data_IF_441406370184
#
_entry.id   IF_441406370184
#
_cell.length_a   1.000
_cell.length_b   1.000
_cell.length_c   1.000
_cell.angle_alpha   90.00
_cell.angle_beta   90.00
_cell.angle_gamma   90.00
#
_symmetry.space_group_name_H-M   'P 1'
#
loop_
_entity.id
_entity.type
_entity.pdbx_description
1 polymer ?
#
# COMPACT_ATOMS: atom_id res chain seq x y z
N UNK A 1 -19.18 -0.04 -6.87
CA UNK A 1 -18.46 -0.70 -7.33
C UNK A 1 -17.13 -1.36 -6.71
N UNK A 2 -16.81 -2.80 -6.85
CA UNK A 2 -15.79 -3.55 -5.93
C UNK A 2 -15.40 -4.07 -7.03
N UNK A 3 -13.86 -3.97 -7.12
CA UNK A 3 -13.10 -5.22 -8.10
C UNK A 3 -12.49 -6.35 -7.57
N UNK A 4 -12.70 -6.33 -5.88
CA UNK A 4 -12.49 -7.66 -5.07
C UNK A 4 -13.33 -8.55 -5.25
N UNK A 5 -13.10 -9.88 -6.07
CA UNK A 5 -14.05 -11.18 -6.11
C UNK A 5 -12.76 -12.25 -6.02
N UNK A 6 -13.92 -13.82 -6.30
CA UNK A 6 -12.82 -14.63 -6.19
C UNK A 6 -11.65 -14.92 -5.36
N UNK A 7 -12.58 -15.98 -4.33
CA UNK A 7 -11.56 -16.22 -3.16
C UNK A 7 -11.42 -15.38 -2.12
N UNK A 8 -11.60 -14.61 -2.16
CA UNK A 8 -11.10 -12.80 -1.14
C UNK A 8 -12.33 -12.78 -0.12
N UNK A 9 -11.78 -12.89 0.95
CA UNK A 9 -12.71 -12.61 2.18
C UNK A 9 -13.60 -11.37 1.41
N UNK A 10 -12.26 -10.04 1.71
CA UNK A 10 -12.57 -9.17 1.45
C UNK A 10 -14.06 -8.98 0.31
N UNK A 11 -13.83 -9.63 -0.44
CA UNK A 11 -15.19 -9.20 -1.78
C UNK A 11 -16.61 -9.99 -0.77
N UNK A 12 -16.53 -10.37 -0.24
CA UNK A 12 -17.95 -11.50 0.60
C UNK A 12 -17.90 -9.83 1.84
N UNK A 13 -16.74 -9.63 2.54
CA UNK A 13 -16.85 -9.00 3.54
C UNK A 13 -17.73 -7.28 2.87
N UNK A 14 -17.14 -7.02 2.19
CA UNK A 14 -17.67 -5.60 1.69
C UNK A 14 -19.00 -5.11 0.93
N UNK A 15 -19.25 -6.91 0.28
CA UNK A 15 -20.32 -6.93 -0.40
C UNK A 15 -21.20 -7.06 0.50
N UNK A 16 -21.48 -7.71 2.44
CA UNK A 16 -22.41 -7.27 3.20
C UNK A 16 -22.44 -6.16 3.46
N UNK A 17 -21.33 -5.20 4.16
CA UNK A 17 -21.36 -4.16 4.79
C UNK A 17 -22.09 -3.41 3.98
N UNK A 18 -21.36 -3.20 2.37
CA UNK A 18 -22.10 -1.90 1.67
C UNK A 18 -23.88 -2.36 1.79
N UNK A 19 -24.05 -3.72 1.74
CA UNK A 19 -25.52 -3.72 1.55
C UNK A 19 -26.16 -3.53 2.70
N UNK A 20 -25.49 -3.82 4.21
CA UNK A 20 -26.13 -2.79 5.55
C UNK A 20 -26.30 -1.56 5.83
N UNK A 21 -25.20 -1.19 5.09
CA UNK A 21 -25.71 0.12 4.97
C UNK A 21 -26.52 0.94 4.45
N UNK A 22 -27.12 -0.09 3.49
CA UNK A 22 -28.15 0.42 2.29
C UNK A 22 -28.14 0.81 0.69
N UNK A 23 -26.67 1.06 0.45
CA UNK A 23 -26.47 1.42 -0.39
C UNK A 23 -26.01 0.01 -1.90
N UNK A 24 -26.15 0.54 -3.08
CA UNK A 24 -26.17 -0.25 -3.61
C UNK A 24 -24.98 -1.44 -4.39
N UNK A 25 -24.18 -2.66 -4.98
CA UNK A 25 -23.27 -2.68 -4.91
C UNK A 25 -23.26 -3.81 -5.90
N UNK A 26 -22.08 -3.18 -6.98
CA UNK A 26 -21.63 -4.31 -8.44
C UNK A 26 -20.17 -4.83 -7.76
N UNK A 27 -20.56 -6.53 -7.83
CA UNK A 27 -19.35 -6.63 -8.01
C UNK A 27 -19.11 -7.39 -9.66
N UNK A 28 -17.76 -7.07 -9.32
CA UNK A 28 -17.16 -7.41 -10.96
C UNK A 28 -16.07 -8.07 -10.98
N UNK A 29 -15.44 -8.00 -9.77
CA UNK A 29 -13.86 -8.84 -9.88
C UNK A 29 -13.05 -8.52 -9.99
N UNK A 30 -11.55 -8.73 -10.06
CA UNK A 30 -10.70 -8.03 -10.56
C UNK A 30 -9.61 -8.34 -12.05
N UNK A 31 -9.26 -7.26 -12.34
CA UNK A 31 -8.08 -8.11 -13.36
C UNK A 31 -8.61 -8.08 -14.84
N UNK A 32 -9.84 -7.35 -14.96
CA UNK A 32 -10.34 -7.08 -16.56
C UNK A 32 -11.04 -5.62 -16.85
N UNK A 33 -10.01 -4.57 -17.07
CA UNK A 33 -10.68 -3.45 -17.32
C UNK A 33 -11.41 -3.23 -18.19
N UNK A 34 -11.49 -4.09 -19.44
CA UNK A 34 -12.86 -3.84 -20.03
C UNK A 34 -13.99 -4.02 -19.94
N UNK A 35 -13.89 -5.02 -18.82
CA UNK A 35 -15.42 -5.22 -17.87
C UNK A 35 -15.85 -4.20 -17.11
N UNK A 36 -14.77 -3.90 -16.12
CA UNK A 36 -14.98 -2.14 -15.57
C UNK A 36 -15.60 -1.39 -15.99
N UNK A 37 -15.22 -0.78 -17.04
CA UNK A 37 -15.57 0.37 -17.97
C UNK A 37 -16.81 -0.22 -18.67
N UNK A 38 -17.35 -1.42 -19.17
CA UNK A 38 -18.46 -1.97 -19.56
C UNK A 38 -19.63 -1.61 -18.14
N UNK A 39 -19.01 -2.19 -17.55
CA UNK A 39 -19.80 -2.10 -16.08
C UNK A 39 -19.85 -0.02 -16.34
N UNK A 40 -18.67 0.76 -15.80
CA UNK A 40 -19.40 1.88 -15.51
C UNK A 40 -20.16 3.25 -16.08
N UNK A 41 -19.92 2.03 -17.41
CA UNK A 41 -20.88 3.07 -18.52
C UNK A 41 -22.11 2.87 -18.54
N UNK A 42 -22.47 1.35 -17.99
CA UNK A 42 -23.87 1.48 -17.86
C UNK A 42 -24.52 1.02 -17.34
N UNK A 43 -24.06 0.85 -15.56
CA UNK A 43 -24.28 0.83 -14.32
C UNK A 43 -24.08 2.38 -13.08
N UNK A 44 -23.22 3.03 -13.77
CA UNK A 44 -22.79 4.39 -13.98
C UNK A 44 -23.09 4.16 -12.07
N UNK A 45 -21.68 3.70 -11.75
CA UNK A 45 -21.55 3.86 -10.00
C UNK A 45 -20.74 5.64 -10.23
N UNK A 46 -20.89 5.41 -8.46
CA UNK A 46 -20.34 6.42 -8.28
C UNK A 46 -18.87 6.42 -7.72
N UNK A 47 -18.67 4.92 -6.63
CA UNK A 47 -17.44 4.80 -6.19
C UNK A 47 -16.79 3.61 -6.65
N UNK A 48 -15.63 3.33 -6.45
CA UNK A 48 -14.81 1.80 -6.70
C UNK A 48 -14.17 1.55 -5.71
N UNK A 49 -14.03 0.36 -5.33
CA UNK A 49 -13.39 -0.09 -3.98
C UNK A 49 -12.30 -0.77 -5.06
N UNK A 50 -11.49 -1.10 -4.83
CA UNK A 50 -10.12 -1.79 -5.61
C UNK A 50 -8.90 -1.41 -4.82
N UNK A 51 -8.19 -2.03 -5.54
CA UNK A 51 -6.53 -2.26 -5.01
C UNK A 51 -6.02 -0.87 -6.27
N UNK A 52 -5.26 0.23 -5.22
CA UNK A 52 -5.11 1.74 -5.82
C UNK A 52 -3.78 1.34 -7.30
N UNK A 53 -2.91 0.53 -7.33
CA UNK A 53 -2.71 0.29 -8.67
C UNK A 53 -3.26 -0.33 -9.82
N UNK A 54 -4.60 -0.72 -9.43
CA UNK A 54 -5.18 -1.33 -10.38
C UNK A 54 -6.18 0.21 -11.23
N UNK A 55 -6.52 1.56 -10.44
CA UNK A 55 -6.84 1.67 -11.19
C UNK A 55 -5.84 2.90 -12.21
N UNK A 56 -4.65 2.71 -12.03
CA UNK A 56 -3.66 3.58 -13.32
C UNK A 56 -3.95 1.91 -14.50
N UNK A 57 -4.10 1.22 -14.16
CA UNK A 57 -4.07 0.12 -15.49
C UNK A 57 -5.79 0.68 -16.03
N UNK A 58 -6.81 0.56 -15.48
CA UNK A 58 -7.88 1.44 -15.82
C UNK A 58 -7.72 2.33 -16.60
N UNK A 59 -7.14 3.39 -15.93
CA UNK A 59 -6.29 5.14 -17.16
C UNK A 59 -6.06 4.85 -18.30
N UNK A 60 -5.09 3.64 -17.96
CA UNK A 60 -4.06 3.08 -19.29
C UNK A 60 -5.21 2.60 -20.18
N UNK A 61 -5.95 1.80 -20.11
CA UNK A 61 -6.89 1.04 -20.97
C UNK A 61 -8.02 2.25 -21.60
N UNK A 62 -8.19 2.59 -21.01
CA UNK A 62 -9.15 4.13 -21.17
C UNK A 62 -8.21 4.64 -22.23
N UNK A 63 -7.49 5.37 -21.88
CA UNK A 63 -6.27 5.93 -22.50
C UNK A 63 -5.83 4.82 -24.17
N UNK A 64 -5.81 4.33 -24.24
CA UNK A 64 -5.84 3.40 -25.20
C UNK A 64 -6.78 3.26 -26.24
N UNK A 65 -7.93 2.89 -25.52
CA UNK A 65 -9.43 2.55 -26.44
C UNK A 65 -10.35 4.17 -26.41
N UNK A 66 -9.66 4.99 -26.16
CA UNK A 66 -10.60 6.61 -26.23
C UNK A 66 -11.34 6.25 -25.28
N UNK A 67 -11.63 5.73 -24.17
CA UNK A 67 -12.75 6.49 -23.05
C UNK A 67 -12.12 7.16 -22.41
N UNK A 68 -12.80 8.11 -22.39
CA UNK A 68 -12.90 9.33 -21.61
C UNK A 68 -13.46 8.79 -20.10
N UNK A 69 -12.67 9.00 -19.62
CA UNK A 69 -13.00 8.56 -17.70
C UNK A 69 -12.62 9.84 -16.96
N UNK A 70 -12.33 10.57 -17.74
CA UNK A 70 -12.53 12.10 -16.58
C UNK A 70 -14.30 12.06 -16.64
N UNK A 71 -15.16 12.08 -17.47
CA UNK A 71 -16.57 12.40 -17.65
C UNK A 71 -17.45 11.33 -17.00
N UNK A 72 -16.40 9.63 -16.38
CA UNK A 72 -17.52 9.04 -16.11
C UNK A 72 -18.19 9.22 -15.01
N UNK A 73 -19.04 8.29 -14.49
CA UNK A 73 -19.78 8.64 -12.83
C UNK A 73 -18.90 8.49 -11.98
N UNK A 74 -18.04 8.14 -12.01
CA UNK A 74 -17.07 7.85 -10.88
C UNK A 74 -16.02 9.05 -10.02
N UNK A 75 -16.92 9.17 -9.26
CA UNK A 75 -16.16 10.28 -7.89
C UNK A 75 -15.88 9.86 -6.93
N UNK A 76 -14.91 8.28 -6.74
CA UNK A 76 -14.76 8.52 -5.59
C UNK A 76 -14.20 6.70 -5.39
N UNK A 77 -12.90 7.12 -5.13
CA UNK A 77 -11.63 5.96 -5.14
C UNK A 77 -11.53 5.38 -3.60
N UNK A 78 -12.11 4.30 -2.94
CA UNK A 78 -11.55 3.70 -1.45
C UNK A 78 -10.29 2.89 -1.73
N UNK A 79 -9.11 2.83 -1.69
CA UNK A 79 -8.03 2.11 -2.28
C UNK A 79 -8.00 1.01 -0.60
N UNK A 80 -7.44 -0.25 -1.28
CA UNK A 80 -7.36 -1.18 -0.46
C UNK A 80 -6.53 -2.03 -0.39
N UNK A 81 -5.50 -2.65 0.16
CA UNK A 81 -4.06 -3.34 0.00
C UNK A 81 -2.84 -2.83 -0.40
N UNK A 82 -2.85 -1.68 -0.59
CA UNK A 82 -1.72 -0.41 -0.57
C UNK A 82 -2.29 0.99 -0.22
N UNK A 83 -1.43 1.44 0.20
CA UNK A 83 -0.84 2.87 0.56
C UNK A 83 -1.44 4.00 -0.37
N UNK A 84 -1.88 4.97 0.11
CA UNK A 84 -1.86 6.02 -0.50
C UNK A 84 -1.29 7.53 -0.03
N UNK A 85 -0.76 7.25 1.08
CA UNK A 85 -0.63 8.87 1.93
C UNK A 85 0.86 8.33 2.18
N UNK A 86 1.74 9.13 2.62
CA UNK A 86 2.87 9.46 3.09
C UNK A 86 2.52 9.43 4.83
N UNK A 87 3.59 9.78 5.26
CA UNK A 87 3.27 9.80 7.06
C UNK A 87 3.08 11.47 7.02
N UNK A 88 2.94 12.12 6.73
CA UNK A 88 2.43 13.65 6.50
C UNK A 88 0.91 13.31 5.94
N UNK A 89 0.54 12.48 5.58
CA UNK A 89 -0.91 12.53 5.49
C UNK A 89 -1.32 12.78 3.67
N UNK A 90 -0.04 13.38 3.18
CA UNK A 90 0.22 13.58 1.57
C UNK A 90 -0.25 12.33 0.58
N UNK A 91 -0.99 12.66 -0.36
CA UNK A 91 -0.41 11.69 -1.11
C UNK A 91 1.03 11.17 -1.63
N UNK A 92 0.98 10.00 -1.38
CA UNK A 92 2.47 9.34 -1.99
C UNK A 92 1.96 9.65 -3.66
N UNK A 93 3.49 8.64 -3.74
CA UNK A 93 3.83 8.97 -5.52
C UNK A 93 2.13 7.80 -6.37
N UNK A 94 1.96 6.81 -5.97
CA UNK A 94 0.77 6.39 -6.49
C UNK A 94 -0.81 7.57 -6.49
N UNK A 95 -0.71 7.76 -5.13
CA UNK A 95 -1.70 8.23 -4.89
C UNK A 95 -1.98 10.05 -5.47
N UNK A 96 -0.67 10.76 -5.73
CA UNK A 96 -0.10 11.99 -6.73
C UNK A 96 -0.85 11.35 -8.44
N UNK A 97 -0.26 10.33 -8.99
CA UNK A 97 -0.25 9.59 -10.44
C UNK A 97 -1.77 9.49 -10.23
N UNK A 98 -2.69 8.95 -9.80
CA UNK A 98 -3.90 8.58 -9.83
C UNK A 98 -4.58 10.16 -9.95
N UNK A 99 -4.10 10.98 -9.02
CA UNK A 99 -5.28 12.33 -8.97
C UNK A 99 -4.83 13.00 -10.26
N UNK A 100 -3.56 13.69 -10.36
CA UNK A 100 -3.53 14.01 -11.95
C UNK A 100 -3.47 13.56 -12.91
N UNK A 101 -4.30 12.31 -13.22
CA UNK A 101 -5.18 12.07 -14.61
C UNK A 101 -6.14 12.01 -13.98
N UNK A 102 -6.87 12.07 -12.94
CA UNK A 102 -8.16 11.56 -12.82
C UNK A 102 -8.31 12.51 -11.58
N UNK A 103 -9.48 13.36 -11.49
CA UNK A 103 -9.52 14.00 -10.13
C UNK A 103 -11.26 13.79 -9.78
N UNK A 104 -10.76 13.08 -8.77
CA UNK A 104 -11.19 12.13 -7.83
C UNK A 104 -10.88 11.64 -6.55
N UNK A 105 -11.91 11.45 -5.21
CA UNK A 105 -11.65 11.45 -4.25
C UNK A 105 -11.07 10.44 -3.63
N UNK A 106 -9.90 10.16 -3.28
CA UNK A 106 -8.94 9.03 -2.73
C UNK A 106 -9.29 8.91 -1.47
N UNK A 107 -9.76 7.40 -1.11
CA UNK A 107 -9.33 7.00 0.60
C UNK A 107 -8.52 6.05 1.09
N UNK A 108 -7.97 5.98 1.70
CA UNK A 108 -6.88 4.87 2.19
C UNK A 108 -8.02 4.46 3.02
N UNK A 109 -7.37 2.65 2.91
CA UNK A 109 -7.87 1.88 4.44
C UNK A 109 -6.49 0.86 4.69
N UNK A 110 -6.42 0.63 6.05
CA UNK A 110 -6.45 -0.31 6.51
C UNK A 110 -6.82 -1.41 7.02
N UNK A 111 -6.47 -3.13 6.50
CA UNK A 111 -7.27 -3.85 6.75
C UNK A 111 -6.79 -5.27 6.70
N UNK A 112 -6.75 -6.39 7.71
CA UNK A 112 -6.48 -7.26 7.32
C UNK A 112 -7.79 -8.41 7.43
N UNK A 113 -7.50 -9.49 6.56
CA UNK A 113 -8.51 -11.01 6.69
C UNK A 113 -8.48 -10.84 8.43
N UNK A 114 -7.61 -11.44 8.70
CA UNK A 114 -7.17 -12.09 10.51
C UNK A 114 -8.02 -10.86 11.38
N UNK A 115 -7.84 -9.46 10.85
CA UNK A 115 -8.53 -8.54 12.11
C UNK A 115 -10.27 -8.55 11.70
N UNK A 116 -10.51 -9.22 10.50
CA UNK A 116 -11.92 -8.27 10.38
C UNK A 116 -12.38 -7.13 9.88
N UNK A 117 -11.87 -6.19 10.48
CA UNK A 117 -12.12 -5.02 10.52
C UNK A 117 -11.04 -3.91 9.64
N UNK A 118 -12.11 -2.86 9.12
CA UNK A 118 -11.20 -1.86 8.17
C UNK A 118 -11.44 -0.49 8.54
N UNK A 119 -10.43 0.07 8.96
CA UNK A 119 -9.66 1.12 9.58
C UNK A 119 -9.27 2.14 8.66
N UNK A 120 -10.93 2.93 8.09
CA UNK A 120 -10.68 3.75 7.09
C UNK A 120 -10.47 5.56 7.13
N UNK A 121 -10.07 5.88 5.93
CA UNK A 121 -9.66 7.25 6.30
C UNK A 121 -11.48 8.26 6.08
N UNK A 122 -11.71 9.21 7.04
CA UNK A 122 -12.67 9.53 6.51
C UNK A 122 -12.36 11.08 5.36
N UNK A 123 -13.24 12.08 4.93
CA UNK A 123 -12.92 12.90 3.46
C UNK A 123 -11.68 13.83 4.08
N UNK A 124 -11.50 14.17 5.51
CA UNK A 124 -10.39 14.82 5.66
C UNK A 124 -8.66 14.30 5.54
N UNK A 125 -8.71 13.16 5.35
CA UNK A 125 -7.70 12.27 4.64
C UNK A 125 -6.41 12.87 5.99
N UNK A 126 -6.70 12.53 7.04
CA UNK A 126 -6.02 12.16 8.03
C UNK A 126 -5.85 10.88 9.12
N UNK A 127 -5.33 9.87 8.39
CA UNK A 127 -5.40 8.38 9.51
C UNK A 127 -6.76 8.10 9.24
N UNK A 128 -6.89 6.22 9.12
CA UNK A 128 -7.70 5.43 9.30
C UNK A 128 -8.38 5.32 10.65
N UNK A 129 -9.59 6.08 11.06
CA UNK A 129 -10.47 5.74 12.26
C UNK A 129 -10.63 4.16 12.70
N UNK A 130 -10.64 3.86 13.82
CA UNK A 130 -10.18 2.85 14.42
C UNK A 130 -12.00 2.55 15.22
N UNK A 131 -12.49 1.40 14.96
CA UNK A 131 -13.78 1.49 15.60
C UNK A 131 -13.96 0.25 17.29
N UNK A 132 -13.66 1.07 17.93
CA UNK A 132 -13.59 0.44 19.83
C UNK A 132 -14.75 -0.59 19.87
N UNK A 133 -15.91 -0.47 19.51
CA UNK A 133 -16.67 -1.39 19.34
C UNK A 133 -16.78 -2.69 18.84
N UNK A 134 -16.07 -2.78 17.97
CA UNK A 134 -15.37 -4.24 17.12
C UNK A 134 -14.55 -4.90 17.42
N UNK A 135 -13.06 -3.89 17.81
CA UNK A 135 -11.80 -4.24 18.11
C UNK A 135 -10.87 -3.22 19.16
N UNK A 136 -10.21 -3.93 20.04
CA UNK A 136 -9.28 -3.03 20.50
C UNK A 136 -8.08 -2.97 19.61
N UNK A 137 -6.90 -1.69 19.40
CA UNK A 137 -5.62 -1.66 18.72
C UNK A 137 -5.13 -0.85 19.65
N UNK A 138 -3.77 -1.82 19.72
CA UNK A 138 -2.53 -1.27 20.51
C UNK A 138 -1.36 -1.19 19.96
N UNK A 139 -0.43 0.14 19.63
CA UNK A 139 0.46 0.45 19.27
C UNK A 139 2.07 -0.18 20.52
N UNK A 140 2.50 -0.96 20.23
CA UNK A 140 3.64 -2.06 20.69
C UNK A 140 5.01 -1.61 20.49
N UNK A 141 6.06 -1.50 21.41
CA UNK A 141 7.00 -1.44 21.14
C UNK A 141 7.60 -2.59 21.24
N UNK A 142 9.52 -2.34 20.80
CA UNK A 142 10.11 -3.78 21.10
C UNK A 142 10.16 -4.49 22.58
N UNK A 143 9.83 -3.48 23.51
CA UNK A 143 10.05 -3.94 24.84
C UNK A 143 8.44 -4.90 25.27
N UNK A 144 7.95 -4.46 24.28
CA UNK A 144 6.68 -4.97 24.47
C UNK A 144 4.79 -4.68 25.00
N UNK A 145 5.68 -3.39 25.02
CA UNK A 145 5.26 -2.29 26.19
C UNK A 145 4.19 -1.00 25.23
N UNK A 146 3.02 -0.55 25.47
CA UNK A 146 2.87 0.54 24.86
C UNK A 146 3.39 1.51 24.38
N UNK A 147 3.49 2.45 23.27
CA UNK A 147 4.47 3.06 23.16
C UNK A 147 3.52 4.89 23.63
N UNK A 148 4.10 5.74 23.40
CA UNK A 148 3.37 6.82 23.28
C UNK A 148 2.32 7.54 21.97
N UNK A 149 1.43 7.71 22.53
CA UNK A 149 1.04 9.05 21.30
C UNK A 149 1.93 9.39 19.99
N UNK A 150 1.72 9.29 19.15
CA UNK A 150 2.49 9.70 17.66
C UNK A 150 3.92 8.92 17.59
N UNK A 151 4.33 8.17 18.73
CA UNK A 151 5.46 7.29 18.36
C UNK A 151 4.75 6.10 17.13
N UNK A 152 5.54 5.61 16.70
CA UNK A 152 5.80 4.35 15.81
C UNK A 152 6.09 3.18 16.64
N UNK A 153 4.94 2.30 16.53
CA UNK A 153 5.15 0.84 17.40
C UNK A 153 4.18 -0.12 16.09
N UNK A 154 4.34 -1.57 16.94
CA UNK A 154 3.21 -2.85 16.05
C UNK A 154 1.88 -2.66 16.50
N UNK A 155 1.45 -2.64 15.48
CA UNK A 155 -0.46 -3.13 15.81
C UNK A 155 -0.17 -4.51 15.71
N UNK A 156 -1.09 -3.92 17.39
CA UNK A 156 -1.58 -5.30 17.85
C UNK A 156 -3.16 -5.13 17.90
N UNK A 157 -4.06 -6.23 17.74
CA UNK A 157 -5.35 -6.50 17.98
C UNK A 157 -5.83 -7.51 19.04
N UNK A 158 -7.10 -7.11 19.59
CA UNK A 158 -8.27 -7.91 20.07
C UNK A 158 -8.99 -7.66 19.53
N UNK A 159 -9.74 -8.71 18.95
CA UNK A 159 -11.21 -8.79 18.12
C UNK A 159 -11.93 -8.83 19.29
N UNK A 160 -13.30 -8.42 18.94
CA UNK A 160 -14.45 -8.01 19.75
C UNK A 160 -15.72 -8.82 19.22
N UNK A 161 -16.13 -9.96 20.20
CA UNK A 161 -17.91 -10.32 19.42
C UNK A 161 -17.46 -11.58 18.80
N UNK A 162 -15.77 -11.89 18.53
CA UNK A 162 -15.77 -12.88 17.19
C UNK A 162 -15.42 -14.53 18.18
N UNK A 163 -16.53 -15.14 18.02
CA UNK A 163 -16.67 -16.48 18.51
C UNK A 163 -15.40 -17.65 18.17
N UNK A 164 -15.77 -17.98 16.57
CA UNK A 164 -15.51 -19.29 16.36
C UNK A 164 -12.96 -18.69 16.48
N UNK A 165 -12.92 -17.93 16.49
CA UNK A 165 -11.35 -17.52 16.25
C UNK A 165 -10.73 -16.18 16.88
N UNK A 166 -11.41 -16.18 17.91
CA UNK A 166 -11.18 -14.72 18.47
C UNK A 166 -9.60 -14.50 19.15
N UNK A 167 -9.20 -13.33 18.17
CA UNK A 167 -7.94 -12.95 18.33
C UNK A 167 -7.68 -12.14 19.96
N UNK A 168 -6.48 -11.99 20.38
CA UNK A 168 -6.54 -11.73 21.54
C UNK A 168 -5.28 -11.36 21.55
N UNK A 169 -4.58 -9.84 21.57
CA UNK A 169 -2.89 -9.01 21.27
C UNK A 169 -2.23 -10.18 20.02
N UNK A 170 -2.84 -10.12 19.15
CA UNK A 170 -2.15 -10.69 17.88
C UNK A 170 -1.41 -9.58 17.33
N UNK A 171 -0.52 -9.68 17.13
CA UNK A 171 0.81 -9.01 16.56
C UNK A 171 0.44 -9.08 14.96
N UNK A 172 0.10 -8.40 14.25
CA UNK A 172 -0.41 -7.75 12.81
C UNK A 172 1.25 -7.84 11.96
N UNK A 173 2.19 -7.55 12.67
CA UNK A 173 3.89 -7.63 11.98
C UNK A 173 3.40 -5.77 11.10
N UNK A 174 2.40 -5.43 11.17
CA UNK A 174 2.34 -4.02 10.40
C UNK A 174 2.55 -2.66 11.33
N UNK A 175 3.28 -1.62 11.02
CA UNK A 175 4.11 -1.26 11.56
C UNK A 175 3.24 0.38 11.56
N UNK A 176 2.89 1.46 12.64
CA UNK A 176 1.97 2.49 12.64
C UNK A 176 2.26 3.40 13.81
N UNK A 177 1.70 4.63 13.84
CA UNK A 177 1.68 5.61 14.64
C UNK A 177 -0.13 5.51 15.20
N UNK A 178 -0.14 5.94 16.63
CA UNK A 178 -1.48 6.46 17.05
C UNK A 178 -2.16 8.10 17.48
N UNK A 179 -3.01 8.23 15.93
CA UNK A 179 -3.32 9.85 16.56
C UNK A 179 -4.44 9.68 17.51
N UNK A 180 -4.60 10.82 18.35
CA UNK A 180 -5.47 10.87 19.69
C UNK A 180 -6.31 12.10 19.62
N UNK A 181 -5.63 12.81 18.80
CA UNK A 181 -6.26 14.09 18.43
C UNK A 181 -7.23 14.25 18.12
N UNK A 182 -8.62 15.28 18.16
CA UNK A 182 -9.95 15.53 17.45
C UNK A 182 -9.82 15.36 16.06
N UNK A 183 -10.64 14.51 15.11
CA UNK A 183 -10.92 14.79 14.02
C UNK A 183 -11.69 15.94 13.49
N UNK A 184 -11.86 16.45 12.86
CA UNK A 184 -12.82 17.50 12.14
C UNK A 184 -13.78 16.63 11.56
N UNK A 185 -14.09 15.60 11.24
CA UNK A 185 -15.34 14.72 11.28
C UNK A 185 -16.04 14.65 11.94
N UNK A 186 -15.92 14.72 13.46
CA UNK A 186 -16.82 14.97 14.77
C UNK A 186 -16.35 13.14 15.29
N UNK A 187 -15.34 12.19 14.70
CA UNK A 187 -15.47 10.79 15.00
C UNK A 187 -14.13 11.61 16.82
N UNK A 188 -15.00 10.52 17.77
CA UNK A 188 -14.38 10.74 18.57
C UNK A 188 -12.70 8.99 18.79
N UNK A 189 -13.36 8.38 18.30
CA UNK A 189 -12.53 7.31 18.13
C UNK A 189 -10.56 7.88 17.18
N UNK A 190 -9.43 7.34 17.73
CA UNK A 190 -8.30 7.60 17.51
C UNK A 190 -8.19 6.96 15.78
N UNK A 191 -7.08 7.86 15.76
CA UNK A 191 -6.55 7.30 14.09
C UNK A 191 -5.23 6.24 14.31
N UNK A 192 -5.17 5.45 13.28
CA UNK A 192 -3.99 5.39 12.94
C UNK A 192 -3.31 6.38 11.52
N UNK A 193 -1.89 6.19 11.83
CA UNK A 193 -1.38 7.13 11.12
C UNK A 193 -1.33 6.31 9.17
N UNK A 194 -0.88 6.42 8.38
CA UNK A 194 -0.16 5.22 7.18
C UNK A 194 0.58 4.20 7.80
N UNK A 195 0.74 3.52 7.36
CA UNK A 195 1.24 2.24 7.70
C UNK A 195 2.88 2.16 7.21
N UNK A 196 3.75 2.18 7.78
CA UNK A 196 5.14 2.41 7.83
C UNK A 196 5.83 1.51 7.15
N UNK A 197 5.37 0.13 7.03
CA UNK A 197 5.73 -1.19 6.43
C UNK A 197 5.71 -2.35 7.32
N UNK A 198 6.03 -3.33 7.14
CA UNK A 198 5.84 -4.58 7.98
C UNK A 198 7.18 -4.46 8.94
N UNK A 199 7.24 -4.98 10.13
CA UNK A 199 8.29 -5.03 11.21
C UNK A 199 9.76 -6.28 10.36
N UNK A 200 8.83 -7.05 10.23
CA UNK A 200 9.91 -7.78 9.80
C UNK A 200 10.78 -8.03 8.56
N UNK A 201 10.25 -6.54 7.53
CA UNK A 201 10.80 -6.24 6.32
C UNK A 201 11.74 -4.98 6.52
N UNK A 202 11.67 -4.46 7.89
CA UNK A 202 12.76 -3.10 8.33
C UNK A 202 14.10 -3.58 8.19
N UNK A 203 14.72 -2.95 7.81
CA UNK A 203 16.03 -2.89 7.54
C UNK A 203 16.68 -1.66 7.96
N UNK A 204 18.06 -2.11 8.97
CA UNK A 204 18.81 -1.39 9.23
C UNK A 204 20.04 -0.66 8.43
N UNK A 205 20.01 -0.18 7.34
CA UNK A 205 21.43 0.00 6.33
C UNK A 205 21.95 2.08 7.18
N UNK A 206 22.84 1.49 7.39
CA UNK A 206 23.94 2.17 7.89
C UNK A 206 23.31 3.34 8.63
N UNK A 207 22.78 2.46 10.40
CA UNK A 207 22.50 3.39 11.03
C UNK A 207 20.69 3.90 11.17
N UNK A 208 20.36 4.32 9.85
CA UNK A 208 19.54 4.57 9.26
C UNK A 208 17.90 3.38 9.14
N UNK A 209 17.00 3.26 9.67
CA UNK A 209 16.19 2.54 9.75
C UNK A 209 15.07 2.24 8.56
N UNK A 210 15.13 1.90 8.07
CA UNK A 210 13.96 2.33 6.49
C UNK A 210 13.00 0.74 6.14
N UNK A 211 12.03 0.72 5.87
CA UNK A 211 11.14 -0.16 5.17
C UNK A 211 10.90 -0.05 3.69
N UNK A 212 10.47 -1.12 2.90
CA UNK A 212 10.77 -1.22 1.64
C UNK A 212 9.82 0.01 0.66
N UNK A 213 8.58 0.21 1.30
CA UNK A 213 7.93 1.19 0.81
C UNK A 213 9.11 2.34 0.58
N UNK A 214 9.66 3.10 1.35
CA UNK A 214 10.62 4.09 1.18
C UNK A 214 11.27 3.98 0.12
N UNK A 215 12.23 2.96 -0.09
CA UNK A 215 13.11 2.28 -1.36
C UNK A 215 12.37 2.39 -2.51
N UNK A 216 11.08 1.79 -2.41
CA UNK A 216 10.21 1.86 -3.84
C UNK A 216 10.02 2.91 -4.45
N UNK A 217 9.36 3.91 -3.51
CA UNK A 217 9.57 5.09 -3.95
C UNK A 217 9.99 5.88 -4.73
N UNK A 218 11.56 5.66 -4.31
CA UNK A 218 12.66 6.16 -4.91
C UNK A 218 12.58 5.52 -6.46
N UNK A 219 12.12 4.64 -6.28
CA UNK A 219 13.17 3.39 -7.79
C UNK A 219 11.82 3.75 -8.43
N UNK A 220 10.16 3.67 -8.23
CA UNK A 220 9.19 3.72 -9.06
C UNK A 220 8.73 5.44 -9.65
N UNK A 221 9.55 6.09 -8.61
CA UNK A 221 9.35 7.72 -9.11
C UNK A 221 10.96 7.73 -10.00
N UNK A 222 11.19 6.95 -10.52
CA UNK A 222 12.55 7.28 -11.25
C UNK A 222 12.16 7.15 -13.06
N UNK A 223 12.55 7.91 -13.38
CA UNK A 223 11.94 7.77 -14.93
C UNK A 223 12.33 6.24 -15.37
N UNK A 224 14.07 6.04 -15.64
CA UNK A 224 14.39 5.17 -16.32
C UNK A 224 14.59 4.04 -16.05
N UNK A 225 14.10 3.68 -14.83
CA UNK A 225 13.74 2.53 -13.91
C UNK A 225 12.76 1.49 -14.58
N UNK A 226 12.69 0.38 -14.73
CA UNK A 226 11.58 -0.17 -15.93
C UNK A 226 11.58 -1.41 -15.05
N UNK A 227 11.97 -2.16 -14.22
CA UNK A 227 12.32 -3.09 -13.21
C UNK A 227 13.04 -3.20 -12.13
N UNK A 228 12.48 -3.32 -10.72
CA UNK A 228 13.63 -3.55 -9.55
C UNK A 228 13.14 -4.77 -8.89
N UNK A 229 14.40 -5.11 -8.12
CA UNK A 229 14.03 -5.82 -6.63
C UNK A 229 15.41 -4.90 -5.35
N UNK A 230 14.97 -5.32 -4.28
CA UNK A 230 15.33 -4.57 -3.15
C UNK A 230 15.95 -6.45 -2.50
N UNK A 231 16.65 -6.56 -2.36
CA UNK A 231 17.48 -7.85 -1.61
C UNK A 231 17.86 -6.97 -0.41
N UNK A 232 17.90 -7.57 0.79
CA UNK A 232 18.55 -7.45 2.28
C UNK A 232 19.27 -8.68 2.33
N UNK A 233 20.44 -8.92 3.09
CA UNK A 233 20.94 -9.62 3.51
C UNK A 233 21.98 -9.30 4.93
N UNK A 234 22.17 -9.88 5.49
CA UNK A 234 23.42 -9.76 6.41
C UNK A 234 25.02 -9.65 6.36
N UNK A 235 25.36 -8.54 6.71
CA UNK A 235 26.72 -8.14 6.62
C UNK A 235 27.52 -8.73 7.41
N UNK A 236 28.98 -8.82 7.09
CA UNK A 236 30.13 -9.31 8.03
C UNK A 236 30.19 -8.51 9.50
N UNK A 237 29.50 -7.35 9.21
CA UNK A 237 29.62 -6.50 10.40
C UNK A 237 28.38 -7.05 11.45
N UNK A 238 27.52 -7.54 11.13
CA UNK A 238 26.28 -7.41 12.02
C UNK A 238 25.06 -6.45 11.37
N UNK A 239 25.11 -5.76 10.20
CA UNK A 239 24.13 -4.99 9.87
C UNK A 239 23.62 -5.37 9.09
N UNK A 240 22.58 -5.11 8.40
CA UNK A 240 21.67 -5.17 7.06
C UNK A 240 22.46 -4.97 5.56
N UNK A 241 22.83 -5.45 5.05
CA UNK A 241 23.37 -4.90 3.81
C UNK A 241 21.81 -5.17 2.52
N UNK A 242 22.09 -3.97 2.11
CA UNK A 242 20.62 -3.85 0.91
C UNK A 242 21.33 -3.48 -0.61
N UNK A 243 21.59 -4.49 -1.47
CA UNK A 243 21.29 -4.55 -2.82
C UNK A 243 20.12 -4.34 -3.34
N UNK A 244 20.09 -3.45 -4.20
CA UNK A 244 18.85 -2.94 -5.52
C UNK A 244 19.07 -3.48 -6.54
N UNK A 245 18.98 -4.57 -6.80
CA UNK A 245 19.23 -4.73 -8.22
C UNK A 245 18.16 -3.85 -9.29
N UNK A 246 18.39 -3.31 -10.69
CA UNK A 246 17.29 -2.27 -11.20
C UNK A 246 17.87 -2.98 -12.73
N UNK A 247 16.48 -2.95 -13.46
CA UNK A 247 16.40 -3.25 -14.68
C UNK A 247 16.13 -1.57 -15.68
N UNK A 248 16.93 -1.21 -16.69
CA UNK A 248 16.83 0.16 -16.89
C UNK A 248 15.69 -0.11 -18.22
N UNK A 249 14.88 1.43 -18.30
CA UNK A 249 14.43 1.60 -19.78
C UNK A 249 15.50 2.32 -20.78
N UNK A 250 15.86 1.52 -21.70
CA UNK A 250 16.73 1.91 -22.91
C UNK A 250 18.04 2.07 -22.01
N UNK A 251 18.91 3.05 -22.62
CA UNK A 251 20.22 3.28 -22.28
C UNK A 251 20.92 5.03 -21.83
N UNK A 252 20.14 5.09 -20.68
CA UNK A 252 20.64 6.99 -20.43
C UNK A 252 21.94 7.37 -20.44
N UNK A 253 22.27 8.44 -21.49
CA UNK A 253 23.90 8.83 -21.69
C UNK A 253 24.36 9.30 -20.49
N UNK A 254 23.81 9.10 -19.16
CA UNK A 254 24.12 9.46 -18.00
C UNK A 254 24.86 8.40 -16.99
N UNK A 255 25.53 7.98 -15.97
CA UNK A 255 25.65 7.65 -14.91
C UNK A 255 24.19 7.28 -14.23
N UNK A 256 23.51 6.37 -14.59
CA UNK A 256 22.16 5.72 -14.21
C UNK A 256 22.47 5.57 -12.69
N UNK A 257 23.34 4.72 -12.01
CA UNK A 257 23.88 4.13 -10.94
C UNK A 257 24.21 5.29 -9.90
N UNK A 258 24.92 6.30 -10.18
CA UNK A 258 25.30 7.38 -9.59
C UNK A 258 24.03 8.39 -8.98
N UNK A 259 23.23 8.49 -10.17
CA UNK A 259 21.84 9.28 -10.15
C UNK A 259 21.10 8.55 -9.00
N UNK A 260 21.05 7.20 -9.07
CA UNK A 260 20.41 6.65 -7.99
C UNK A 260 20.69 6.55 -7.03
N UNK A 261 21.68 6.76 -6.78
CA UNK A 261 22.14 6.73 -5.27
C UNK A 261 22.21 8.02 -4.65
N UNK A 262 22.29 9.21 -5.75
CA UNK A 262 21.98 10.43 -5.07
C UNK A 262 20.76 10.89 -4.94
N UNK A 263 19.27 10.07 -5.82
CA UNK A 263 18.08 10.02 -5.27
C UNK A 263 18.01 9.65 -4.00
N UNK A 264 18.44 8.37 -3.74
CA UNK A 264 18.21 7.69 -2.29
C UNK A 264 18.73 8.37 -1.43
N UNK A 265 20.18 9.28 -1.40
CA UNK A 265 20.46 10.09 -0.32
C UNK A 265 19.84 11.19 -0.11
N UNK A 266 19.11 11.64 -1.06
CA UNK A 266 18.10 12.96 -0.99
C UNK A 266 17.09 12.65 -0.71
N UNK A 267 16.34 11.12 -0.84
CA UNK A 267 14.89 10.92 -0.27
C UNK A 267 14.86 10.28 1.68
N UNK A 268 16.15 9.27 1.65
CA UNK A 268 16.06 8.89 2.72
C UNK A 268 17.47 8.32 2.95
N UNK A 269 18.26 9.75 2.87
CA UNK A 269 19.58 9.89 4.04
C UNK A 269 20.58 8.90 3.86
N UNK A 270 20.60 7.92 3.02
CA UNK A 270 21.48 6.86 2.79
C UNK A 270 20.98 5.95 1.43
N UNK A 271 22.02 5.66 0.62
CA UNK A 271 22.20 4.60 -0.49
C UNK A 271 22.66 3.58 -0.45
N UNK A 272 22.00 2.56 -0.70
CA UNK A 272 21.78 1.22 -0.61
C UNK A 272 23.22 1.00 -1.97
N UNK A 273 23.40 -0.66 -2.12
CA UNK A 273 24.39 -0.83 -3.40
C UNK A 273 23.77 -1.19 -4.50
N UNK A 274 23.81 -0.80 -5.73
CA UNK A 274 22.97 -0.54 -6.83
C UNK A 274 24.08 -1.77 -7.95
N UNK A 275 22.96 -2.45 -8.60
CA UNK A 275 23.21 -3.00 -9.67
C UNK A 275 22.76 -3.15 -10.70
N UNK A 276 23.28 -2.87 -11.94
CA UNK A 276 21.86 -3.25 -13.30
C UNK A 276 22.41 -4.24 -13.71
N UNK A 277 20.83 -4.88 -13.94
CA UNK A 277 20.70 -6.03 -14.71
C UNK A 277 19.97 -5.64 -16.08
N UNK A 278 20.20 -6.92 -16.90
CA UNK A 278 19.17 -6.99 -18.58
C UNK A 278 17.48 -7.25 -17.29
N UNK A 279 16.66 -6.71 -18.65
CA UNK A 279 15.12 -6.54 -18.36
C UNK A 279 15.11 -8.41 -18.26
N UNK A 280 15.50 -9.00 -18.99
CA UNK A 280 14.85 -10.88 -18.87
C UNK A 280 14.80 -11.43 -17.24
N UNK A 281 16.47 -10.87 -16.65
CA UNK A 281 16.99 -11.45 -15.50
C UNK A 281 16.47 -10.55 -14.83
N UNK A 282 15.64 -9.47 -14.42
CA UNK A 282 14.71 -9.18 -13.69
C UNK A 282 13.26 -9.48 -14.26
N UNK A 283 12.80 -9.54 -14.93
CA UNK A 283 11.52 -10.65 -15.11
C UNK A 283 11.64 -11.69 -14.56
N UNK A 284 12.31 -12.89 -14.45
CA UNK A 284 12.94 -13.90 -13.97
C UNK A 284 13.03 -13.47 -12.48
N UNK A 285 13.54 -12.92 -11.70
CA UNK A 285 13.55 -12.46 -10.63
C UNK A 285 12.40 -11.64 -9.84
N UNK A 286 11.61 -11.24 -10.75
CA UNK A 286 10.40 -10.61 -10.19
C UNK A 286 8.89 -11.40 -10.43
N UNK A 287 8.95 -12.44 -11.47
CA UNK A 287 7.86 -13.59 -11.27
C UNK A 287 8.53 -15.01 -11.24
N UNK A 288 9.26 -15.42 -10.24
CA UNK A 288 9.23 -16.46 -10.03
C UNK A 288 8.31 -17.74 -9.91
N UNK A 289 8.52 -18.60 -10.78
CA UNK A 289 7.64 -19.75 -10.76
C UNK A 289 6.29 -19.15 -11.38
N UNK A 290 6.19 -18.49 -12.30
CA UNK A 290 4.92 -17.74 -12.86
C UNK A 290 4.06 -16.90 -12.11
N UNK A 291 4.60 -16.31 -10.94
CA UNK A 291 4.13 -15.44 -9.48
C UNK A 291 3.35 -14.73 -10.10
N UNK A 292 2.04 -14.01 -9.60
CA UNK A 292 0.76 -13.42 -10.44
C UNK A 292 1.80 -12.04 -10.21
N UNK A 293 1.97 -11.49 -8.88
CA UNK A 293 2.41 -10.48 -8.36
C UNK A 293 3.74 -10.19 -8.47
N UNK A 294 4.79 -9.34 -8.76
CA UNK A 294 6.16 -9.43 -9.11
C UNK A 294 6.91 -8.66 -7.36
N UNK A 295 7.88 -10.08 -7.47
CA UNK A 295 8.85 -9.74 -6.03
C UNK A 295 9.57 -8.94 -5.85
N UNK A 296 9.17 -7.63 -5.60
CA UNK A 296 10.10 -6.26 -5.21
C UNK A 296 10.86 -6.59 -4.32
N UNK A 297 10.59 -7.40 -2.60
CA UNK A 297 11.91 -7.41 -2.02
C UNK A 297 12.31 -8.73 -1.44
N UNK A 298 13.52 -9.05 -1.03
CA UNK A 298 13.82 -10.80 -0.91
C UNK A 298 14.74 -10.20 0.76
N UNK A 299 14.53 -10.93 1.22
CA UNK A 299 15.04 -10.87 2.65
C UNK A 299 16.09 -12.23 2.74
N UNK A 300 17.15 -11.98 2.31
CA UNK A 300 18.01 -13.34 3.12
C UNK A 300 18.66 -13.45 4.00
N UNK A 301 18.32 -12.50 4.85
CA UNK A 301 18.70 -12.63 6.42
C UNK A 301 18.14 -14.19 6.92
N UNK A 302 19.33 -14.26 7.60
CA UNK A 302 19.28 -15.42 8.50
C UNK A 302 18.11 -14.71 10.03
N UNK A 303 17.40 -15.88 9.79
CA UNK A 303 16.14 -15.56 10.76
C UNK A 303 16.35 -16.37 12.19
#
# INVERSE_FOLDING_TARGET
MTTMDKRFMAGLAYFLGIRALGASIIRVGNGIPELQWDTIKRLKPDTIMCVPSFILHLIDYAEQHGINYRESSIRRIIGIGEGLREQDFSLNLLGRRIKEKWDVELFATYSSTEMGATFSECPYGQGGHVHPELIIVEIIGEDGLPVPDGEVGEIVVTTLGVEAMPLLRFRTGDMAAKITEPCRCGRNSFRLTPIVGRKHNMVKLKGTTLYPPALNDVLEGTPYVGGYVVVVSNSDAGTDDVLVKVALKGQPEFDAVKDLKDRFRSRIRVAPRVEVVDAETMHQINFPNMARKPVKFIDEREK
#
